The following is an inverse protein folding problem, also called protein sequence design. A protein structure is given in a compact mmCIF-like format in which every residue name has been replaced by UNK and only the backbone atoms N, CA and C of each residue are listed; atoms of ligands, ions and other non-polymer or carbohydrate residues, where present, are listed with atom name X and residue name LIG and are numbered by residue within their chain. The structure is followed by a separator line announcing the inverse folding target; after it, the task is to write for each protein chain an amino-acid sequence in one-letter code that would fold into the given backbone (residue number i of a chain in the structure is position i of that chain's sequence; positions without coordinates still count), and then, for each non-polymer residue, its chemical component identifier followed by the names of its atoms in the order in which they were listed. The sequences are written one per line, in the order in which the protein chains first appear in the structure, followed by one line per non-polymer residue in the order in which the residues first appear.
data_IF_753042437414
#
_entry.id   IF_753042437414
#
_cell.length_a   1.000
_cell.length_b   1.000
_cell.length_c   1.000
_cell.angle_alpha   90.00
_cell.angle_beta   90.00
_cell.angle_gamma   90.00
#
_symmetry.space_group_name_H-M   'P 1'
#
loop_
_entity.id
_entity.type
_entity.pdbx_description
1 polymer ?
#
# COMPACT_ATOMS: atom_id res chain seq x y z
N UNK A 1 43.00 -43.17 -30.81
CA UNK A 1 42.59 -42.50 -31.99
C UNK A 1 42.24 -41.38 -30.83
N UNK A 2 42.86 -40.12 -30.23
CA UNK A 2 43.13 -39.16 -31.56
C UNK A 2 41.96 -38.21 -31.99
N UNK A 3 41.82 -36.94 -31.15
CA UNK A 3 41.30 -35.63 -31.65
C UNK A 3 39.38 -35.90 -32.35
N UNK A 4 38.98 -34.78 -32.16
CA UNK A 4 39.26 -33.34 -32.71
C UNK A 4 39.02 -32.42 -31.47
N UNK A 5 39.41 -30.74 -32.02
CA UNK A 5 39.37 -29.42 -31.02
C UNK A 5 38.36 -28.86 -31.91
N UNK A 6 37.89 -27.77 -31.69
CA UNK A 6 37.50 -26.58 -32.47
C UNK A 6 36.36 -25.72 -31.63
N UNK A 7 36.84 -24.67 -31.23
CA UNK A 7 36.03 -23.29 -30.45
C UNK A 7 36.33 -21.78 -31.28
N UNK A 8 35.06 -21.57 -31.55
CA UNK A 8 34.70 -19.97 -32.28
C UNK A 8 33.35 -19.80 -31.66
N UNK A 9 32.64 -18.76 -30.93
CA UNK A 9 32.98 -17.71 -30.70
C UNK A 9 31.73 -17.10 -31.88
N UNK A 10 30.76 -16.28 -31.06
CA UNK A 10 29.60 -15.52 -32.07
C UNK A 10 28.24 -15.45 -31.70
N UNK A 11 28.29 -13.84 -31.13
CA UNK A 11 27.21 -13.03 -30.86
C UNK A 11 25.92 -13.36 -30.19
N UNK A 12 25.40 -12.06 -29.51
CA UNK A 12 23.94 -12.02 -28.77
C UNK A 12 22.93 -12.57 -29.89
N UNK A 13 21.67 -12.92 -29.01
CA UNK A 13 20.40 -12.59 -29.72
C UNK A 13 19.80 -12.31 -28.10
N UNK A 14 19.36 -11.35 -27.93
CA UNK A 14 18.08 -11.02 -26.73
C UNK A 14 16.60 -11.39 -27.18
N UNK A 15 16.02 -12.79 -26.78
CA UNK A 15 14.61 -13.30 -26.88
C UNK A 15 14.26 -13.57 -25.54
N UNK A 16 13.65 -12.71 -24.63
CA UNK A 16 12.58 -12.63 -23.75
C UNK A 16 11.44 -13.54 -24.12
N UNK A 17 11.20 -14.86 -24.13
CA UNK A 17 10.26 -15.07 -24.37
C UNK A 17 9.33 -15.20 -23.25
N UNK A 18 8.48 -14.27 -22.63
CA UNK A 18 7.27 -14.34 -21.70
C UNK A 18 6.26 -15.68 -22.60
N UNK A 19 6.35 -17.02 -21.28
CA UNK A 19 5.48 -18.11 -21.73
C UNK A 19 4.91 -18.10 -20.21
N UNK A 20 3.50 -17.06 -20.49
CA UNK A 20 2.19 -17.30 -19.86
C UNK A 20 1.71 -18.64 -20.43
N UNK A 21 1.83 -19.69 -19.67
CA UNK A 21 0.85 -20.92 -20.13
C UNK A 21 -0.08 -21.23 -18.72
N UNK A 22 -0.87 -20.33 -18.59
CA UNK A 22 -2.14 -20.39 -17.44
C UNK A 22 -3.33 -21.17 -18.43
N UNK A 23 -3.38 -22.01 -18.95
CA UNK A 23 -4.55 -23.26 -19.34
C UNK A 23 -5.12 -22.93 -18.45
N UNK A 24 -6.53 -22.42 -18.21
CA UNK A 24 -7.69 -22.51 -17.68
C UNK A 24 -8.25 -23.72 -17.94
N UNK A 25 -8.63 -24.95 -17.18
CA UNK A 25 -9.35 -25.77 -18.43
C UNK A 25 -10.52 -26.32 -17.62
N UNK A 26 -11.45 -25.14 -18.60
CA UNK A 26 -13.01 -25.14 -19.16
C UNK A 26 -13.63 -26.48 -19.37
N UNK A 27 -13.86 -27.19 -17.83
CA UNK A 27 -14.56 -28.25 -18.53
C UNK A 27 -15.88 -27.58 -19.05
N UNK A 28 -16.19 -28.25 -20.06
CA UNK A 28 -17.10 -27.76 -21.52
C UNK A 28 -18.11 -29.17 -21.02
N UNK A 29 -18.76 -29.19 -20.11
CA UNK A 29 -20.26 -30.09 -20.58
C UNK A 29 -20.78 -29.83 -21.52
N UNK A 30 -21.01 -30.84 -22.26
CA UNK A 30 -22.00 -30.42 -23.56
C UNK A 30 -23.81 -30.39 -23.46
N UNK A 31 -24.59 -29.48 -23.70
CA UNK A 31 -25.57 -29.06 -23.91
C UNK A 31 -25.99 -28.87 -25.70
N UNK A 32 -27.28 -29.88 -26.12
CA UNK A 32 -28.05 -29.74 -27.63
C UNK A 32 -29.17 -29.37 -26.69
N UNK A 33 -28.51 -27.81 -26.87
CA UNK A 33 -30.01 -26.71 -27.32
C UNK A 33 -29.70 -25.26 -27.88
N UNK A 34 -29.62 -24.86 -28.55
CA UNK A 34 -29.59 -23.61 -29.40
C UNK A 34 -30.30 -21.91 -29.05
N UNK A 35 -29.58 -21.45 -27.96
CA UNK A 35 -29.84 -20.40 -27.49
C UNK A 35 -28.84 -19.61 -27.82
N UNK A 36 -28.63 -18.22 -28.60
CA UNK A 36 -27.36 -17.25 -28.85
C UNK A 36 -27.40 -16.56 -28.24
N UNK A 37 -27.34 -16.65 -26.70
CA UNK A 37 -26.89 -15.68 -25.82
C UNK A 37 -25.24 -15.28 -25.64
N UNK A 38 -24.58 -13.72 -26.18
CA UNK A 38 -23.49 -13.47 -26.03
C UNK A 38 -22.41 -13.60 -25.05
N UNK A 39 -22.62 -14.35 -24.52
CA UNK A 39 -21.89 -14.62 -22.89
C UNK A 39 -20.32 -13.75 -22.98
N UNK A 40 -20.19 -12.71 -22.98
CA UNK A 40 -18.93 -11.76 -22.42
C UNK A 40 -17.50 -12.86 -21.82
N UNK A 41 -17.12 -13.68 -21.94
CA UNK A 41 -16.44 -14.34 -20.96
C UNK A 41 -15.37 -13.43 -19.85
N UNK A 42 -15.84 -13.16 -18.49
CA UNK A 42 -15.13 -12.83 -17.75
C UNK A 42 -14.17 -13.60 -18.13
N UNK A 43 -12.93 -12.31 -17.48
CA UNK A 43 -11.23 -12.91 -17.52
C UNK A 43 -11.20 -12.95 -16.06
N UNK A 44 -11.12 -14.24 -15.90
CA UNK A 44 -10.08 -14.28 -13.83
C UNK A 44 -9.34 -13.22 -13.75
N UNK A 45 -8.93 -12.20 -13.58
CA UNK A 45 -7.89 -11.29 -13.70
C UNK A 45 -6.91 -11.25 -12.31
N UNK A 46 -6.06 -12.20 -12.60
CA UNK A 46 -5.06 -12.51 -11.53
C UNK A 46 -4.42 -11.33 -10.86
N UNK A 47 -4.49 -10.90 -9.56
CA UNK A 47 -4.04 -9.75 -9.21
C UNK A 47 -2.81 -10.85 -8.54
N UNK A 48 -1.69 -10.10 -8.73
CA UNK A 48 -0.03 -10.24 -7.95
C UNK A 48 0.06 -9.57 -7.31
N UNK A 49 0.15 -10.39 -5.80
CA UNK A 49 1.04 -9.88 -4.60
C UNK A 49 2.37 -9.40 -4.68
N UNK A 50 2.84 -8.39 -4.82
CA UNK A 50 4.47 -7.58 -4.31
C UNK A 50 4.72 -8.51 -3.73
N UNK A 51 5.98 -9.23 -2.93
CA UNK A 51 6.01 -10.07 -1.54
C UNK A 51 6.57 -8.72 -0.98
N UNK A 52 7.43 -7.74 -0.90
CA UNK A 52 7.71 -6.51 -0.50
C UNK A 52 6.52 -6.13 0.03
N UNK A 53 5.40 -5.71 -0.42
CA UNK A 53 4.09 -5.42 -0.24
C UNK A 53 3.68 -6.13 0.96
N UNK A 54 3.86 -7.81 1.13
CA UNK A 54 3.44 -8.18 2.04
C UNK A 54 4.18 -8.22 3.57
N UNK A 55 5.42 -7.62 3.08
CA UNK A 55 5.99 -7.24 3.69
C UNK A 55 6.31 -6.28 5.13
N UNK A 56 5.87 -5.13 3.67
CA UNK A 56 6.12 -3.52 4.44
C UNK A 56 4.73 -2.74 4.65
N UNK A 57 3.53 -3.64 4.01
CA UNK A 57 2.31 -2.40 3.92
C UNK A 57 1.60 -4.39 4.66
N UNK A 58 1.57 -4.94 4.81
CA UNK A 58 0.74 -6.05 5.93
C UNK A 58 0.68 -6.16 7.15
N UNK A 59 -0.51 -6.60 8.15
CA UNK A 59 -0.28 -7.16 9.50
C UNK A 59 0.49 -8.41 10.05
N UNK A 60 1.65 -7.79 10.16
CA UNK A 60 1.95 -8.99 11.05
C UNK A 60 1.20 -9.48 12.18
N UNK A 61 0.73 -10.30 12.19
CA UNK A 61 0.11 -11.11 13.82
C UNK A 61 0.59 -12.12 14.34
N UNK A 62 0.08 -12.52 15.43
CA UNK A 62 -0.05 -11.49 16.60
C UNK A 62 0.97 -10.24 16.60
N UNK A 63 1.93 -10.49 16.64
CA UNK A 63 3.40 -9.63 16.65
C UNK A 63 3.73 -9.53 18.02
N UNK A 64 5.49 -9.07 17.82
CA UNK A 64 5.94 -8.88 19.18
C UNK A 64 5.78 -8.15 20.34
N UNK A 65 4.48 -7.72 20.26
CA UNK A 65 3.53 -6.91 21.57
C UNK A 65 3.35 -7.86 22.46
N UNK A 66 3.07 -8.98 21.75
CA UNK A 66 2.75 -10.37 22.98
C UNK A 66 3.57 -11.07 23.79
N UNK A 67 5.07 -10.93 23.46
CA UNK A 67 6.25 -11.69 23.75
C UNK A 67 7.32 -12.35 22.68
N UNK A 68 8.38 -12.06 23.13
CA UNK A 68 9.69 -13.03 22.18
C UNK A 68 8.99 -14.37 21.14
N UNK A 69 7.89 -15.26 21.89
CA UNK A 69 7.85 -16.22 21.38
C UNK A 69 6.44 -15.66 20.11
N UNK A 70 6.50 -14.91 19.67
CA UNK A 70 5.40 -14.22 18.41
C UNK A 70 6.71 -13.61 17.81
N UNK A 71 8.10 -12.99 17.83
CA UNK A 71 8.74 -12.85 17.14
C UNK A 71 9.69 -13.81 16.24
N UNK A 72 8.96 -14.27 14.67
CA UNK A 72 9.89 -14.98 14.21
C UNK A 72 10.92 -14.72 13.73
N UNK A 73 11.05 -12.94 13.38
CA UNK A 73 12.40 -12.93 12.74
C UNK A 73 11.90 -12.91 11.20
N UNK A 74 11.16 -12.19 10.92
CA UNK A 74 10.24 -12.18 9.30
C UNK A 74 11.23 -11.14 8.84
N UNK A 75 11.90 -11.33 7.67
CA UNK A 75 12.52 -11.17 6.29
C UNK A 75 11.89 -10.80 5.14
N UNK A 76 11.90 -9.81 4.25
CA UNK A 76 12.06 -10.27 3.01
C UNK A 76 13.63 -9.93 1.99
N UNK A 77 13.57 -10.56 1.15
CA UNK A 77 14.64 -10.93 -0.11
C UNK A 77 14.28 -10.31 -1.62
N UNK A 78 15.08 -8.94 -1.33
CA UNK A 78 14.71 -8.55 -2.79
C UNK A 78 15.36 -8.97 -4.24
N UNK A 79 16.41 -9.76 -3.49
CA UNK A 79 16.92 -11.13 -4.60
C UNK A 79 16.47 -11.99 -5.44
N UNK A 80 15.35 -12.35 -4.33
CA UNK A 80 14.67 -13.44 -4.74
C UNK A 80 13.55 -13.87 -4.67
N UNK A 81 12.60 -12.50 -4.01
CA UNK A 81 11.23 -12.34 -3.79
C UNK A 81 10.88 -13.27 -3.38
N UNK A 82 11.41 -12.97 -1.68
CA UNK A 82 10.02 -14.45 -1.14
C UNK A 82 10.61 -13.04 0.29
N UNK A 83 9.28 -13.77 1.38
CA UNK A 83 9.45 -13.31 2.60
C UNK A 83 9.64 -14.81 3.42
N UNK A 84 10.75 -14.88 4.87
CA UNK A 84 10.72 -15.70 5.25
C UNK A 84 11.19 -15.90 6.81
N UNK A 85 11.23 -16.46 7.75
CA UNK A 85 11.13 -16.81 8.93
C UNK A 85 12.67 -16.83 9.09
N UNK A 86 13.11 -16.31 10.65
CA UNK A 86 14.61 -16.53 11.01
C UNK A 86 14.22 -17.02 12.43
N UNK A 87 13.78 -16.83 13.35
CA UNK A 87 13.41 -17.90 14.90
C UNK A 87 12.70 -18.74 14.94
N UNK A 88 12.78 -19.50 15.97
CA UNK A 88 11.80 -20.80 16.40
C UNK A 88 10.86 -20.13 17.59
N UNK A 89 9.92 -19.90 16.57
CA UNK A 89 8.58 -19.68 18.07
C UNK A 89 6.87 -19.47 17.99
N UNK A 90 6.17 -19.41 18.44
CA UNK A 90 4.58 -19.82 18.46
C UNK A 90 4.07 -19.03 16.72
N UNK A 91 3.26 -19.39 16.58
CA UNK A 91 2.17 -18.74 15.35
C UNK A 91 2.17 -17.35 15.53
N UNK A 92 3.19 -17.36 13.57
CA UNK A 92 2.74 -15.92 13.36
C UNK A 92 2.72 -15.76 11.96
N UNK A 93 1.52 -14.85 11.26
CA UNK A 93 1.92 -15.09 9.77
C UNK A 93 1.54 -13.39 9.71
N UNK A 94 1.22 -13.17 8.13
CA UNK A 94 0.76 -11.44 7.87
C UNK A 94 -0.77 -11.43 7.46
N UNK A 95 -2.03 -10.72 7.60
CA UNK A 95 -2.93 -10.27 6.73
C UNK A 95 -3.17 -9.29 5.96
N UNK A 96 -3.65 -9.57 5.36
CA UNK A 96 -4.11 -7.96 4.43
C UNK A 96 -4.86 -6.77 4.86
N UNK A 97 -4.34 -5.87 5.56
CA UNK A 97 -5.37 -4.76 6.47
C UNK A 97 -6.62 -4.13 5.07
N UNK A 98 -5.67 -4.04 3.85
CA UNK A 98 -6.26 -3.49 2.77
C UNK A 98 -7.73 -4.48 2.58
N UNK A 99 -7.69 -5.51 2.56
CA UNK A 99 -8.90 -6.55 2.04
C UNK A 99 -9.37 -7.04 3.36
N UNK A 100 -10.65 -6.77 3.89
CA UNK A 100 -10.91 -7.62 5.25
C UNK A 100 -12.64 -8.10 5.06
N UNK A 101 -12.93 -8.65 4.08
CA UNK A 101 -14.18 -9.21 3.27
C UNK A 101 -14.01 -9.86 2.27
N UNK A 102 -12.85 -10.55 1.70
CA UNK A 102 -12.70 -11.40 0.98
C UNK A 102 -13.74 -12.21 1.36
N UNK A 103 -14.88 -12.72 0.41
CA UNK A 103 -15.33 -14.65 0.32
C UNK A 103 -15.07 -15.35 -0.13
N UNK A 104 -14.96 -15.54 -2.04
CA UNK A 104 -14.70 -16.04 -2.45
C UNK A 104 -13.91 -16.07 -3.84
N UNK A 105 -12.86 -16.90 -4.53
CA UNK A 105 -12.01 -16.60 -5.50
C UNK A 105 -11.10 -17.81 -5.02
N UNK A 106 -9.76 -17.65 -5.65
CA UNK A 106 -8.88 -18.28 -6.17
C UNK A 106 -7.47 -17.91 -5.56
N UNK A 107 -6.96 -18.22 -4.07
CA UNK A 107 -5.18 -17.96 -3.87
C UNK A 107 -4.23 -19.42 -4.32
N UNK A 108 -3.02 -18.32 -4.86
CA UNK A 108 -2.12 -19.38 -5.20
C UNK A 108 -0.86 -18.80 -4.95
N UNK A 109 0.10 -19.31 -4.36
CA UNK A 109 1.21 -18.82 -3.64
C UNK A 109 2.54 -20.50 -3.75
N UNK A 110 3.73 -19.65 -4.00
CA UNK A 110 4.94 -20.47 -3.75
C UNK A 110 5.32 -20.77 -2.01
N UNK A 111 5.37 -22.04 -1.69
CA UNK A 111 6.26 -22.55 -0.58
C UNK A 111 7.14 -23.33 -0.79
N UNK A 112 7.79 -22.90 0.34
CA UNK A 112 9.05 -23.84 0.91
C UNK A 112 9.44 -23.86 2.09
N UNK A 113 9.82 -25.07 2.66
CA UNK A 113 10.14 -25.05 4.47
C UNK A 113 11.97 -25.64 4.07
N UNK A 114 12.93 -25.37 5.11
CA UNK A 114 14.44 -25.86 5.15
C UNK A 114 14.30 -26.73 6.74
N UNK A 115 13.04 -26.65 7.45
CA UNK A 115 12.96 -26.90 8.55
C UNK A 115 11.88 -28.22 8.69
N UNK A 116 11.49 -28.80 9.36
CA UNK A 116 10.27 -29.96 9.79
C UNK A 116 9.10 -29.49 9.98
N UNK A 117 9.11 -28.13 11.04
CA UNK A 117 7.66 -27.27 11.47
C UNK A 117 6.74 -26.97 10.72
N UNK A 118 5.92 -26.28 11.52
CA UNK A 118 4.55 -26.21 10.27
C UNK A 118 4.35 -24.77 9.67
N UNK A 119 4.20 -24.97 8.70
CA UNK A 119 4.08 -23.56 7.96
C UNK A 119 2.78 -23.93 6.99
N UNK A 120 2.10 -22.10 6.53
CA UNK A 120 0.87 -22.79 5.65
C UNK A 120 0.13 -21.16 5.58
N UNK A 121 -0.83 -21.24 4.64
CA UNK A 121 -1.55 -20.19 4.70
C UNK A 121 -3.02 -19.75 5.58
N UNK A 122 -3.62 -18.34 5.93
CA UNK A 122 -4.95 -18.28 5.93
C UNK A 122 -5.67 -17.78 4.96
N UNK A 123 -7.05 -17.82 5.19
CA UNK A 123 -7.66 -17.26 4.65
C UNK A 123 -9.29 -17.50 5.37
N UNK A 124 -10.26 -16.20 5.18
CA UNK A 124 -11.48 -15.47 5.90
C UNK A 124 -11.24 -15.19 7.51
N UNK A 125 -9.83 -14.36 7.50
CA UNK A 125 -9.17 -13.66 8.53
C UNK A 125 -10.14 -12.75 9.23
N UNK A 126 -10.65 -12.75 10.32
CA UNK A 126 -11.35 -11.27 11.08
C UNK A 126 -10.29 -10.90 12.34
N UNK A 127 -10.53 -10.00 12.74
CA UNK A 127 -9.79 -9.54 13.50
C UNK A 127 -11.46 -9.18 15.62
N UNK A 128 -10.70 -8.95 16.75
CA UNK A 128 -11.48 -8.42 17.55
C UNK A 128 -10.34 -8.28 18.49
N UNK A 129 -11.86 -8.61 19.74
CA UNK A 129 -11.09 -7.98 21.11
C UNK A 129 -10.68 -6.66 21.65
N UNK A 130 -9.42 -6.27 22.06
CA UNK A 130 -8.50 -5.02 22.34
C UNK A 130 -7.22 -5.07 22.06
N UNK A 131 -6.78 -4.04 21.85
CA UNK A 131 -5.29 -4.31 21.48
C UNK A 131 -4.54 -5.28 22.42
N UNK A 132 -5.19 -4.77 24.05
CA UNK A 132 -4.06 -5.98 24.43
C UNK A 132 -4.46 -7.16 24.65
N UNK A 133 -5.82 -7.61 24.30
CA UNK A 133 -6.24 -8.95 24.45
C UNK A 133 -6.94 -9.35 22.78
N UNK A 134 -6.67 -9.50 21.58
CA UNK A 134 -6.64 -9.46 20.40
C UNK A 134 -7.23 -10.65 20.16
N UNK A 135 -8.48 -10.92 19.62
CA UNK A 135 -8.92 -12.21 19.22
C UNK A 135 -9.08 -12.57 17.85
N UNK A 136 -8.77 -13.80 17.20
CA UNK A 136 -8.62 -13.99 15.51
C UNK A 136 -9.51 -15.31 15.63
N UNK A 137 -10.31 -15.12 13.97
CA UNK A 137 -10.63 -16.06 13.70
C UNK A 137 -10.74 -16.45 12.33
N UNK A 138 -10.37 -17.22 11.63
CA UNK A 138 -10.04 -17.91 10.29
C UNK A 138 -10.27 -19.45 10.14
N UNK A 139 -9.76 -19.53 8.80
CA UNK A 139 -9.38 -21.13 7.77
C UNK A 139 -7.85 -20.77 7.96
N UNK A 140 -7.29 -22.14 7.72
CA UNK A 140 -5.77 -22.33 7.70
C UNK A 140 -5.43 -23.43 6.84
N UNK A 141 -4.75 -23.79 6.13
CA UNK A 141 -3.83 -24.91 5.49
C UNK A 141 -2.60 -24.36 5.83
N UNK A 142 -2.17 -26.21 6.85
CA UNK A 142 -0.99 -26.50 7.53
C UNK A 142 -0.19 -27.33 6.59
N UNK A 143 1.16 -27.32 6.18
CA UNK A 143 1.90 -28.33 6.04
C UNK A 143 2.63 -28.55 6.93
N UNK A 144 3.39 -29.78 7.58
CA UNK A 144 3.90 -30.21 7.96
C UNK A 144 5.06 -31.29 7.99
N UNK A 145 6.04 -31.14 7.93
CA UNK A 145 7.01 -31.82 7.21
C UNK A 145 7.33 -33.40 8.78
N UNK A 146 7.45 -32.72 9.68
CA UNK A 146 8.35 -33.34 10.53
C UNK A 146 7.29 -34.78 10.58
N UNK A 147 5.72 -34.86 10.63
CA UNK A 147 5.45 -35.83 10.43
C UNK A 147 4.86 -36.44 9.21
N UNK A 148 5.19 -35.69 8.12
CA UNK A 148 4.84 -36.00 6.87
C UNK A 148 3.23 -35.78 6.65
N UNK A 149 2.38 -34.68 6.98
CA UNK A 149 1.18 -34.63 7.51
C UNK A 149 0.29 -32.86 6.46
N UNK A 150 -0.32 -32.91 6.11
CA UNK A 150 -1.02 -31.54 5.93
C UNK A 150 -2.51 -31.39 7.04
N UNK A 151 -3.22 -30.01 7.04
CA UNK A 151 -4.36 -30.79 7.56
C UNK A 151 -5.50 -28.95 6.76
N UNK A 152 -6.41 -29.11 6.48
CA UNK A 152 -7.31 -27.41 6.36
C UNK A 152 -8.20 -27.73 8.02
N UNK A 153 -8.24 -26.57 8.40
CA UNK A 153 -8.75 -25.86 10.02
C UNK A 153 -9.58 -24.75 9.75
N UNK A 154 -10.58 -25.04 10.66
CA UNK A 154 -11.56 -23.73 11.14
C UNK A 154 -10.94 -23.35 12.42
N UNK A 155 -10.92 -22.36 13.10
CA UNK A 155 -10.10 -21.53 14.35
C UNK A 155 -11.39 -20.55 14.36
N UNK A 156 -12.57 -20.65 15.25
CA UNK A 156 -13.76 -19.79 15.60
C UNK A 156 -12.79 -18.56 16.21
N UNK A 157 -12.33 -19.00 17.35
CA UNK A 157 -11.35 -18.28 18.02
C UNK A 157 -10.00 -18.54 18.51
N UNK A 158 -9.13 -17.44 18.40
CA UNK A 158 -7.99 -17.57 18.88
C UNK A 158 -7.63 -16.24 19.47
N UNK A 159 -6.91 -16.29 20.99
CA UNK A 159 -6.52 -15.43 21.41
C UNK A 159 -4.94 -15.83 21.99
N UNK A 160 -4.06 -14.54 21.51
CA UNK A 160 -2.49 -15.29 21.70
C UNK A 160 -2.39 -14.82 23.41
N UNK A 161 -1.67 -16.04 23.91
CA UNK A 161 -1.19 -16.20 25.35
C UNK A 161 -0.33 -15.24 25.36
N UNK A 162 -0.01 -14.63 26.56
CA UNK A 162 0.61 -13.17 27.14
C UNK A 162 2.51 -13.87 27.48
N UNK A 163 2.19 -15.19 28.10
CA UNK A 163 4.04 -15.51 28.22
C UNK A 163 4.60 -15.09 27.04
N UNK A 164 4.06 -16.13 26.19
CA UNK A 164 5.03 -15.90 25.20
C UNK A 164 6.18 -16.91 24.61
N UNK A 165 6.12 -18.17 26.05
CA UNK A 165 7.27 -19.04 26.33
C UNK A 165 7.41 -20.46 25.64
N UNK A 166 6.17 -20.68 24.68
CA UNK A 166 6.33 -21.80 23.87
C UNK A 166 5.83 -21.74 22.55
N UNK A 167 6.71 -22.96 21.79
CA UNK A 167 6.17 -23.39 20.19
C UNK A 167 4.98 -23.58 20.83
N UNK A 168 3.71 -22.65 19.95
CA UNK A 168 2.24 -22.64 19.91
C UNK A 168 1.31 -22.31 19.31
N UNK A 169 0.78 -23.07 18.54
CA UNK A 169 -0.31 -22.39 17.26
C UNK A 169 -1.70 -22.87 17.52
N UNK A 170 -2.90 -21.87 17.41
CA UNK A 170 -4.77 -22.26 16.87
C UNK A 170 -4.35 -23.36 16.54
N UNK A 171 -3.38 -23.63 14.99
CA UNK A 171 -3.10 -24.60 14.74
C UNK A 171 -1.73 -25.19 15.14
N UNK A 172 -1.43 -26.17 15.11
CA UNK A 172 -0.05 -26.56 15.52
C UNK A 172 0.31 -28.30 15.23
N UNK A 173 0.57 -28.19 13.75
CA UNK A 173 1.47 -30.09 14.29
C UNK A 173 0.22 -31.00 13.45
N UNK A 174 -1.10 -30.42 12.89
CA UNK A 174 -2.17 -30.49 12.43
C UNK A 174 -2.95 -31.00 13.40
N UNK A 175 -3.16 -30.32 14.79
CA UNK A 175 -3.76 -30.29 16.09
C UNK A 175 -4.57 -28.80 16.17
N UNK A 176 -6.10 -28.68 16.59
CA UNK A 176 -5.98 -27.13 17.02
C UNK A 176 -5.20 -27.17 18.64
N UNK A 177 -5.24 -25.94 19.07
CA UNK A 177 -5.35 -25.35 20.14
C UNK A 177 -4.27 -25.92 21.06
N UNK A 178 -2.58 -26.14 20.50
CA UNK A 178 -1.44 -27.07 20.71
C UNK A 178 -0.73 -26.51 20.52
N UNK A 179 0.43 -27.05 21.11
CA UNK A 179 1.91 -26.57 21.63
C UNK A 179 3.00 -28.05 21.50
N UNK A 180 3.99 -27.89 21.85
CA UNK A 180 5.18 -29.09 21.94
C UNK A 180 4.99 -30.10 22.81
N UNK A 181 4.44 -30.30 23.80
CA UNK A 181 3.98 -31.37 24.85
C UNK A 181 2.60 -31.40 24.50
N UNK A 182 1.65 -31.11 23.58
CA UNK A 182 0.23 -31.37 23.86
C UNK A 182 -0.07 -31.42 22.26
N UNK A 183 0.47 -32.16 21.38
CA UNK A 183 0.48 -32.50 19.80
C UNK A 183 0.15 -33.76 19.71
N UNK A 184 -0.54 -34.44 18.78
CA UNK A 184 -0.66 -35.67 18.42
C UNK A 184 -0.16 -36.21 16.86
N UNK A 185 -0.57 -35.09 15.85
CA UNK A 185 -0.51 -35.20 14.40
C UNK A 185 -1.70 -36.12 14.08
N UNK A 186 -3.12 -36.05 15.19
CA UNK A 186 -3.85 -36.92 14.47
C UNK A 186 -5.36 -36.34 14.03
N UNK A 187 -5.26 -35.17 13.76
CA UNK A 187 -6.51 -34.11 13.42
C UNK A 187 -7.31 -33.89 14.37
N UNK A 188 -6.49 -34.03 15.73
CA UNK A 188 -7.76 -33.70 16.80
C UNK A 188 -7.61 -32.41 17.74
N UNK A 189 -8.74 -31.84 19.03
CA UNK A 189 -8.39 -30.47 19.21
C UNK A 189 -7.13 -31.23 20.60
N UNK A 190 -6.77 -29.92 20.78
CA UNK A 190 -5.40 -29.94 22.27
C UNK A 190 -6.19 -29.51 23.06
N UNK A 191 -5.49 -29.24 24.33
CA UNK A 191 -6.16 -28.50 25.71
C UNK A 191 -5.37 -27.39 26.05
N UNK A 192 -4.54 -26.93 25.53
CA UNK A 192 -3.89 -25.43 26.02
C UNK A 192 -4.23 -24.06 26.65
N UNK A 193 -5.97 -24.07 25.87
CA UNK A 193 -6.91 -23.30 26.44
C UNK A 193 -6.95 -22.01 25.89
N UNK A 194 -6.13 -21.33 24.57
CA UNK A 194 -5.84 -20.20 24.00
C UNK A 194 -7.01 -20.56 22.93
N UNK A 195 -7.37 -21.32 22.18
CA UNK A 195 -7.93 -21.54 20.89
C UNK A 195 -9.06 -22.62 21.16
N UNK A 196 -10.07 -22.24 19.75
CA UNK A 196 -11.21 -22.87 19.53
C UNK A 196 -11.45 -23.26 18.04
N UNK A 197 -11.51 -24.24 17.72
CA UNK A 197 -11.75 -24.75 16.47
C UNK A 197 -12.04 -26.06 16.16
N UNK A 198 -11.58 -26.68 14.67
CA UNK A 198 -11.66 -27.97 14.14
C UNK A 198 -11.20 -28.12 13.01
N UNK A 199 -10.41 -29.53 12.72
CA UNK A 199 -9.58 -29.83 11.54
C UNK A 199 -10.79 -30.59 10.77
N UNK A 200 -11.04 -29.62 10.00
CA UNK A 200 -12.23 -30.29 8.94
C UNK A 200 -11.75 -31.40 7.97
N UNK A 201 -10.13 -31.42 7.43
CA UNK A 201 -9.57 -32.58 7.22
C UNK A 201 -8.19 -32.46 7.30
N UNK A 202 -7.42 -34.00 7.48
CA UNK A 202 -5.73 -33.69 7.62
C UNK A 202 -5.86 -34.94 6.21
N UNK A 203 -4.19 -35.34 6.35
CA UNK A 203 -3.90 -36.77 5.56
C UNK A 203 -2.14 -36.74 5.44
N UNK A 204 -1.79 -37.61 4.69
CA UNK A 204 -0.38 -37.66 4.86
C UNK A 204 0.37 -36.32 3.22
N UNK A 205 1.34 -35.89 3.56
CA UNK A 205 1.70 -34.61 2.75
C UNK A 205 3.26 -35.93 2.23
N UNK A 206 3.47 -35.33 0.71
CA UNK A 206 4.59 -36.40 0.32
C UNK A 206 5.62 -35.59 0.35
N UNK A 207 6.74 -36.14 1.58
CA UNK A 207 8.28 -36.10 1.91
C UNK A 207 8.84 -35.24 0.32
N UNK A 208 8.80 -35.13 -0.48
CA UNK A 208 9.51 -34.82 -1.73
C UNK A 208 8.94 -33.11 -1.54
N UNK A 209 8.48 -33.07 -1.13
CA UNK A 209 8.13 -31.50 -1.00
C UNK A 209 9.18 -30.74 0.15
N UNK A 210 9.43 -31.74 0.77
CA UNK A 210 10.60 -30.94 2.10
C UNK A 210 11.86 -30.46 1.14
N UNK A 211 11.88 -28.98 1.68
CA UNK A 211 13.08 -29.17 0.76
C UNK A 211 13.21 -28.31 -0.63
N UNK A 212 11.82 -28.60 -1.32
CA UNK A 212 11.58 -28.21 -2.30
C UNK A 212 10.75 -26.65 -2.39
N UNK A 213 10.65 -26.39 -3.85
CA UNK A 213 9.69 -25.29 -3.73
C UNK A 213 8.67 -26.08 -4.38
N UNK A 214 7.24 -25.93 -3.69
CA UNK A 214 6.09 -26.16 -4.03
C UNK A 214 5.26 -24.81 -4.31
N UNK A 215 4.11 -25.26 -5.37
CA UNK A 215 2.70 -24.11 -5.71
C UNK A 215 1.72 -24.94 -4.63
N UNK A 216 1.27 -23.61 -4.14
CA UNK A 216 -0.06 -24.13 -3.58
C UNK A 216 -1.12 -23.31 -3.92
N UNK A 217 -2.18 -23.66 -4.16
CA UNK A 217 -3.24 -23.20 -4.56
C UNK A 217 -4.84 -23.69 -3.94
N UNK A 218 -5.65 -22.82 -3.29
CA UNK A 218 -6.41 -22.79 -2.75
C UNK A 218 -7.81 -21.90 -2.99
N UNK A 219 -8.47 -22.62 -4.18
CA UNK A 219 -9.99 -22.61 -4.79
C UNK A 219 -10.80 -22.26 -3.56
N UNK A 220 -11.30 -21.14 -2.81
CA UNK A 220 -12.28 -20.81 -2.08
C UNK A 220 -13.76 -20.32 -3.07
N UNK A 221 -14.83 -21.75 -2.53
CA UNK A 221 -16.27 -21.24 -2.89
C UNK A 221 -17.13 -21.63 -2.33
N UNK A 222 -18.44 -20.27 -2.04
CA UNK A 222 -19.19 -20.30 -1.37
C UNK A 222 -19.37 -21.45 -0.24
N UNK A 223 -19.19 -22.57 -0.48
CA UNK A 223 -19.54 -23.93 0.53
C UNK A 223 -18.59 -25.15 0.51
N UNK A 224 -17.20 -24.80 0.31
CA UNK A 224 -16.36 -25.49 -1.01
C UNK A 224 -14.82 -25.34 -1.45
N UNK A 225 -13.88 -25.55 -0.03
CA UNK A 225 -13.06 -25.33 -0.98
C UNK A 225 -12.24 -26.56 -1.57
N UNK A 226 -11.26 -26.12 -2.20
CA UNK A 226 -10.41 -26.92 -3.14
C UNK A 226 -9.24 -26.96 -2.59
N UNK A 227 -7.93 -27.15 -2.55
CA UNK A 227 -6.79 -27.37 -2.22
C UNK A 227 -6.05 -28.20 -3.30
N UNK A 228 -5.02 -27.63 -4.09
CA UNK A 228 -4.28 -28.18 -4.84
C UNK A 228 -2.83 -28.11 -4.33
N UNK A 229 -1.56 -28.95 -4.61
CA UNK A 229 -0.32 -28.78 -4.90
C UNK A 229 0.52 -29.25 -6.04
N UNK A 230 0.93 -28.01 -6.58
CA UNK A 230 1.52 -28.63 -7.81
C UNK A 230 0.68 -28.73 -9.25
N UNK A 231 -0.54 -28.19 -9.19
CA UNK A 231 -1.64 -28.08 -9.72
C UNK A 231 -2.56 -29.10 -9.70
N UNK A 232 -1.52 -30.54 -8.84
CA UNK A 232 -2.77 -31.77 -8.42
C UNK A 232 -3.53 -31.46 -7.60
N UNK A 233 -4.88 -32.03 -7.09
CA UNK A 233 -6.11 -31.66 -5.72
C UNK A 233 -5.58 -32.51 -5.14
N UNK A 234 -4.94 -32.24 -3.73
CA UNK A 234 -4.87 -32.47 -2.44
C UNK A 234 -6.06 -32.93 -2.33
N UNK A 235 -6.97 -32.27 -1.85
CA UNK A 235 -8.48 -32.35 -1.20
C UNK A 235 -9.74 -31.00 -1.49
N UNK A 236 -10.82 -31.60 -1.49
CA UNK A 236 -11.65 -30.90 -0.95
C UNK A 236 -12.29 -30.78 0.58
N UNK A 237 -13.08 -29.55 0.69
CA UNK A 237 -14.08 -29.72 2.13
C UNK A 237 -14.93 -28.84 1.70
N UNK A 238 -15.96 -29.50 2.52
CA UNK A 238 -17.45 -28.44 2.83
C UNK A 238 -16.67 -27.81 4.05
N UNK A 239 -17.77 -26.18 3.54
CA UNK A 239 -17.44 -25.48 4.98
C UNK A 239 -17.97 -24.53 4.33
N UNK A 240 -19.03 -23.18 5.32
CA UNK A 240 -19.78 -22.29 5.43
C UNK A 240 -18.71 -20.88 5.34
N UNK A 241 -17.73 -20.91 3.87
CA UNK A 241 -17.09 -19.66 4.17
C UNK A 241 -17.37 -18.03 5.11
N UNK A 242 -16.27 -17.99 5.53
CA UNK A 242 -16.40 -16.39 6.45
C UNK A 242 -15.56 -15.70 5.79
N UNK A 243 -16.24 -14.63 5.17
CA UNK A 243 -15.40 -13.49 5.12
C UNK A 243 -14.74 -12.64 5.53
N UNK A 244 -13.30 -12.84 4.73
CA UNK A 244 -12.08 -12.13 5.73
C UNK A 244 -11.09 -11.41 5.22
N UNK A 245 -10.16 -11.28 5.97
CA UNK A 245 -8.43 -11.35 5.32
C UNK A 245 -7.56 -12.55 4.95
N UNK A 246 -6.74 -12.94 4.82
CA UNK A 246 -5.83 -13.73 4.26
C UNK A 246 -3.85 -13.62 3.69
N UNK A 247 -3.64 -14.39 4.07
CA UNK A 247 -1.80 -14.59 4.49
C UNK A 247 -1.68 -15.94 5.09
N UNK A 248 -0.41 -15.85 4.20
CA UNK A 248 1.09 -16.99 4.94
C UNK A 248 0.96 -16.66 6.66
N UNK A 249 1.55 -17.70 6.72
CA UNK A 249 1.50 -18.25 8.95
C UNK A 249 2.59 -19.18 8.94
N UNK A 250 3.94 -19.19 9.65
CA UNK A 250 4.35 -20.21 10.22
C UNK A 250 4.44 -20.46 11.89
N UNK A 251 4.82 -21.59 12.65
CA UNK A 251 4.51 -21.98 14.00
C UNK A 251 5.52 -22.73 14.03
N UNK A 252 6.43 -22.66 14.90
CA UNK A 252 8.00 -23.54 15.53
C UNK A 252 8.94 -23.34 13.90
N UNK A 253 8.40 -23.06 12.91
CA UNK A 253 9.45 -23.46 12.09
C UNK A 253 10.45 -21.92 11.24
N UNK A 254 11.62 -21.84 11.47
CA UNK A 254 12.52 -20.24 11.41
C UNK A 254 13.16 -20.54 10.13
N UNK A 255 12.64 -21.66 9.13
CA UNK A 255 13.02 -21.85 7.70
C UNK A 255 11.85 -22.12 6.75
N UNK A 256 10.32 -21.14 7.00
CA UNK A 256 9.50 -21.06 6.34
C UNK A 256 9.76 -19.96 5.05
N UNK A 257 9.17 -19.71 3.76
CA UNK A 257 9.44 -19.20 2.72
C UNK A 257 8.54 -19.05 1.99
N UNK A 258 8.40 -17.53 1.77
CA UNK A 258 6.73 -17.29 0.70
C UNK A 258 7.33 -16.53 -0.39
N UNK A 259 6.90 -16.99 -1.15
CA UNK A 259 6.54 -16.24 -2.66
C UNK A 259 5.68 -16.19 -3.86
N UNK A 260 5.53 -15.17 -5.02
CA UNK A 260 4.73 -15.30 -5.58
C UNK A 260 3.22 -14.95 -5.28
N UNK A 261 2.62 -14.75 -4.29
CA UNK A 261 1.63 -14.53 -4.10
C UNK A 261 0.44 -13.99 -4.88
N UNK A 262 -0.84 -14.63 -5.32
CA UNK A 262 -1.57 -13.63 -5.95
C UNK A 262 -2.79 -14.33 -5.90
N UNK A 263 -3.92 -13.69 -5.98
CA UNK A 263 -5.32 -13.92 -6.18
C UNK A 263 -5.84 -13.43 -6.97
N UNK A 264 -7.34 -14.40 -7.49
CA UNK A 264 -8.65 -13.80 -7.98
C UNK A 264 -9.57 -14.05 -6.95
N UNK A 265 -10.53 -13.26 -7.05
CA UNK A 265 -11.93 -13.06 -6.83
C UNK A 265 -13.18 -13.35 -8.00
N UNK A 266 -14.03 -13.68 -6.91
CA UNK A 266 -14.83 -14.47 -8.06
C UNK A 266 -15.99 -13.15 -8.89
N UNK A 267 -15.69 -12.02 -7.53
CA UNK A 267 -15.69 -10.98 -8.26
C UNK A 267 -14.73 -10.38 -8.67
N UNK A 268 -13.68 -10.24 -9.62
CA UNK A 268 -12.46 -9.35 -9.75
C UNK A 268 -12.98 -7.57 -10.27
N UNK A 269 -12.94 -6.92 -9.07
CA UNK A 269 -13.92 -5.74 -9.34
C UNK A 269 -12.97 -4.93 -9.42
N UNK A 270 -12.78 -3.76 -10.58
CA UNK A 270 -11.72 -2.91 -11.04
C UNK A 270 -12.89 -1.40 -10.49
N UNK A 271 -12.27 -1.35 -9.38
CA UNK A 271 -12.49 0.50 -8.82
C UNK A 271 -11.61 1.12 -9.25
N UNK A 272 -11.91 2.20 -9.94
CA UNK A 272 -11.32 3.66 -10.34
C UNK A 272 -11.66 4.93 -9.22
N UNK A 273 -11.16 4.88 -8.47
CA UNK A 273 -11.39 6.04 -7.49
C UNK A 273 -10.92 7.45 -8.71
N UNK A 274 -12.09 8.38 -8.51
CA UNK A 274 -11.57 9.40 -9.48
C UNK A 274 -12.52 10.66 -9.50
N UNK A 275 -12.12 11.91 -9.14
CA UNK A 275 -12.91 13.11 -8.59
C UNK A 275 -12.26 14.52 -9.81
N UNK A 276 -12.96 15.05 -9.58
CA UNK A 276 -12.95 16.56 -10.51
C UNK A 276 -13.31 18.12 -9.37
N UNK A 277 -13.00 18.89 -8.85
CA UNK A 277 -13.06 19.93 -8.33
C UNK A 277 -13.87 20.45 -9.26
N UNK A 278 -14.88 21.06 -9.14
CA UNK A 278 -15.68 22.49 -9.63
C UNK A 278 -15.69 23.46 -8.66
N UNK A 279 -15.98 24.88 -9.53
CA UNK A 279 -16.51 25.90 -9.43
C UNK A 279 -18.10 25.80 -9.18
N UNK A 280 -18.57 27.52 -8.75
CA UNK A 280 -20.37 27.51 -8.72
C UNK A 280 -21.15 27.75 -9.73
N UNK A 281 -20.07 27.10 -11.43
CA UNK A 281 -20.72 26.98 -12.47
C UNK A 281 -20.79 24.68 -12.95
N UNK A 282 -20.09 24.30 -12.39
CA UNK A 282 -19.75 23.07 -12.73
C UNK A 282 -18.65 22.71 -13.73
N UNK A 283 -18.21 24.21 -13.56
CA UNK A 283 -16.96 23.69 -14.69
C UNK A 283 -15.71 23.25 -13.63
N UNK A 284 -14.96 22.38 -14.29
CA UNK A 284 -13.55 22.28 -13.59
C UNK A 284 -12.82 23.15 -13.30
N UNK A 285 -11.74 22.99 -12.02
CA UNK A 285 -10.70 23.86 -11.54
C UNK A 285 -9.93 23.19 -11.32
N UNK A 286 -8.37 23.61 -11.31
CA UNK A 286 -7.29 23.06 -10.56
C UNK A 286 -6.76 24.72 -9.13
N UNK A 287 -7.51 25.95 -9.61
CA UNK A 287 -6.68 27.19 -8.68
C UNK A 287 -8.28 27.97 -8.76
N UNK A 288 -8.65 28.70 -7.30
CA UNK A 288 -9.63 29.45 -7.13
C UNK A 288 -9.61 29.99 -6.30
N UNK A 289 -10.48 31.38 -5.89
CA UNK A 289 -10.06 32.35 -5.15
C UNK A 289 -10.74 31.71 -3.84
N UNK A 290 -10.27 32.22 -2.74
CA UNK A 290 -10.64 31.87 -1.52
C UNK A 290 -11.75 32.47 -0.87
N UNK A 291 -12.69 33.64 -1.80
CA UNK A 291 -14.09 34.03 -1.63
C UNK A 291 -15.22 33.44 -2.28
N UNK A 292 -14.52 31.94 -3.16
CA UNK A 292 -15.48 31.28 -3.91
C UNK A 292 -15.82 29.59 -3.57
N UNK A 293 -17.14 29.92 -3.92
CA UNK A 293 -17.19 28.22 -3.63
C UNK A 293 -16.38 26.81 -4.49
N UNK A 294 -16.21 26.03 -3.62
CA UNK A 294 -16.16 24.35 -4.46
C UNK A 294 -16.81 23.19 -4.10
N UNK A 295 -17.26 22.73 -5.42
CA UNK A 295 -17.88 21.51 -5.13
C UNK A 295 -16.40 20.62 -5.91
N UNK A 296 -16.70 18.64 -4.62
CA UNK A 296 -16.57 17.95 -5.77
C UNK A 296 -17.62 17.32 -6.34
N UNK A 297 -16.96 16.92 -7.52
CA UNK A 297 -17.88 15.91 -8.34
C UNK A 297 -16.47 14.50 -8.11
N UNK A 298 -17.41 13.39 -7.64
CA UNK A 298 -17.04 12.27 -8.24
C UNK A 298 -17.52 11.68 -9.00
N UNK A 299 -16.09 11.23 -9.75
CA UNK A 299 -16.16 10.41 -11.18
C UNK A 299 -15.73 8.68 -10.79
N UNK A 300 -15.73 8.03 -9.59
CA UNK A 300 -15.24 7.08 -9.63
C UNK A 300 -16.43 5.89 -9.99
N UNK A 301 -15.99 4.81 -10.50
CA UNK A 301 -16.51 4.09 -11.13
C UNK A 301 -15.95 2.37 -11.00
N UNK A 302 -16.62 1.67 -11.05
CA UNK A 302 -16.99 -0.05 -10.80
C UNK A 302 -17.33 -0.58 -12.12
N UNK A 303 -17.40 -1.81 -12.31
CA UNK A 303 -17.45 -2.72 -13.09
C UNK A 303 -18.70 -3.82 -13.03
N UNK A 304 -18.07 -4.82 -12.05
CA UNK A 304 -19.34 -5.76 -11.42
C UNK A 304 -20.08 -5.50 -10.03
N UNK A 305 -19.00 -4.93 -9.09
CA UNK A 305 -19.50 -4.76 -7.79
C UNK A 305 -19.62 -3.71 -7.33
N UNK A 306 -20.48 -2.79 -7.08
CA UNK A 306 -20.71 -0.90 -6.24
C UNK A 306 -19.74 -0.93 -5.30
N UNK A 307 -19.61 0.32 -5.53
CA UNK A 307 -18.63 1.01 -3.99
C UNK A 307 -19.58 1.44 -3.18
N UNK A 308 -19.25 0.72 -1.83
CA UNK A 308 -20.18 0.83 -0.81
C UNK A 308 -19.39 1.42 0.29
N UNK A 309 -17.85 1.96 -0.23
CA UNK A 309 -17.31 2.75 0.75
C UNK A 309 -16.69 3.86 0.20
N UNK A 310 -16.15 5.52 0.17
CA UNK A 310 -15.41 6.20 0.34
C UNK A 310 -14.80 6.24 1.03
N UNK A 311 -13.37 7.17 0.97
CA UNK A 311 -12.48 7.26 1.99
C UNK A 311 -11.94 8.39 1.30
N UNK A 312 -12.41 10.15 1.31
CA UNK A 312 -11.52 11.22 1.34
C UNK A 312 -10.38 11.45 2.66
N UNK A 313 -9.36 12.21 2.04
CA UNK A 313 -8.32 12.73 2.64
C UNK A 313 -7.74 14.07 2.25
N UNK A 314 -7.48 14.79 3.05
CA UNK A 314 -7.57 16.44 2.47
C UNK A 314 -6.08 16.79 3.40
N UNK A 315 -5.40 17.13 2.82
CA UNK A 315 -3.96 18.05 3.61
C UNK A 315 -4.11 19.64 2.94
N UNK A 316 -3.94 20.53 3.89
CA UNK A 316 -3.25 21.58 3.30
C UNK A 316 -1.95 22.02 3.73
N UNK A 317 -1.06 21.94 3.04
CA UNK A 317 0.26 21.85 3.09
C UNK A 317 0.50 20.44 2.93
N UNK A 318 1.78 20.40 4.06
CA UNK A 318 1.76 18.91 4.58
C UNK A 318 0.91 18.29 5.90
N UNK A 319 -0.09 19.45 6.15
CA UNK A 319 -0.90 18.83 7.57
C UNK A 319 -2.40 18.10 6.90
N UNK A 320 -2.46 16.73 7.75
CA UNK A 320 -4.08 16.38 7.59
C UNK A 320 -4.85 16.98 8.26
N UNK A 321 -6.04 17.68 7.49
CA UNK A 321 -6.81 18.74 7.93
C UNK A 321 -8.53 17.89 7.70
N UNK A 322 -8.70 16.96 7.44
CA UNK A 322 -9.87 16.01 7.24
C UNK A 322 -9.29 14.55 6.63
N UNK A 323 -10.17 13.60 7.04
CA UNK A 323 -10.02 12.01 7.03
C UNK A 323 -11.81 11.91 6.94
N UNK A 324 -12.54 11.18 5.88
CA UNK A 324 -14.28 11.07 6.34
C UNK A 324 -14.40 10.24 4.87
N UNK A 325 -15.62 9.66 5.54
CA UNK A 325 -16.60 9.05 4.37
C UNK A 325 -17.70 9.90 3.14
N UNK A 326 -17.07 10.93 2.96
CA UNK A 326 -17.53 12.40 2.57
C UNK A 326 -17.04 13.30 1.99
N UNK A 327 -17.10 14.31 0.55
CA UNK A 327 -16.29 14.98 0.34
C UNK A 327 -16.15 16.18 1.33
N UNK A 328 -14.74 16.34 1.14
CA UNK A 328 -14.88 17.65 1.91
C UNK A 328 -14.94 19.07 1.17
N UNK A 329 -15.58 19.92 1.87
CA UNK A 329 -16.03 21.25 1.19
C UNK A 329 -15.90 22.63 1.89
N UNK A 330 -15.24 22.31 2.78
CA UNK A 330 -14.25 23.82 3.67
C UNK A 330 -13.12 24.15 2.86
N UNK A 331 -13.41 24.69 1.74
CA UNK A 331 -11.72 25.33 0.87
C UNK A 331 -11.45 26.66 1.19
N UNK A 332 -11.47 27.44 2.24
CA UNK A 332 -11.67 28.77 2.74
C UNK A 332 -10.48 29.22 2.95
N UNK A 333 -9.18 28.39 3.10
CA UNK A 333 -8.02 28.86 3.61
C UNK A 333 -7.51 29.47 2.30
N UNK A 334 -6.08 30.42 2.16
CA UNK A 334 -5.42 30.43 1.15
C UNK A 334 -4.21 29.45 1.08
N UNK A 335 -3.73 28.66 0.28
CA UNK A 335 -2.75 27.38 0.29
C UNK A 335 -2.80 26.68 -0.86
N UNK A 336 -1.85 25.37 -0.53
CA UNK A 336 -2.19 24.12 -1.48
C UNK A 336 -2.97 23.01 -1.19
N UNK A 337 -4.16 22.70 -1.21
CA UNK A 337 -4.98 21.53 -0.92
C UNK A 337 -4.77 20.20 -1.74
N UNK A 338 -4.12 19.06 -1.18
CA UNK A 338 -3.79 18.14 -1.59
C UNK A 338 -5.06 17.47 -1.35
N UNK A 339 -5.96 16.50 -1.91
CA UNK A 339 -7.31 16.02 -1.30
C UNK A 339 -6.87 14.88 -2.47
N UNK A 340 -6.94 13.57 -1.46
CA UNK A 340 -7.17 11.93 -1.71
C UNK A 340 -8.29 11.23 -2.26
N UNK A 341 -8.54 10.27 -3.07
CA UNK A 341 -9.60 9.11 -2.73
C UNK A 341 -8.92 7.34 -3.12
N UNK A 342 -9.92 7.06 -2.04
CA UNK A 342 -9.88 5.68 -2.27
C UNK A 342 -11.64 5.32 -2.18
N UNK A 343 -11.94 4.00 -2.62
CA UNK A 343 -13.29 3.58 -2.87
C UNK A 343 -12.99 2.14 -2.74
N UNK A 344 -13.51 1.93 -1.81
CA UNK A 344 -14.13 0.05 -1.74
C UNK A 344 -15.26 -0.37 -1.86
N UNK A 345 -15.60 -1.35 -1.97
CA UNK A 345 -16.75 -2.64 -2.45
C UNK A 345 -16.90 -3.19 -1.27
N UNK A 346 -18.13 -3.93 -1.16
CA UNK A 346 -18.98 -4.96 0.01
C UNK A 346 -17.81 -6.02 0.23
N UNK A 347 -17.11 -6.18 -0.78
CA UNK A 347 -16.20 -7.53 -0.14
C UNK A 347 -14.72 -6.83 0.76
N UNK A 348 -15.19 -5.14 0.61
CA UNK A 348 -13.38 -4.19 0.84
C UNK A 348 -12.36 -4.20 0.16
N UNK A 349 -12.27 -5.11 -1.43
CA UNK A 349 -11.63 -4.66 -2.06
C UNK A 349 -11.30 -3.11 -2.69
N UNK A 350 -9.95 -2.43 -2.23
CA UNK A 350 -10.04 -0.94 -2.69
C UNK A 350 -9.38 -0.73 -3.90
N UNK A 351 -9.72 0.27 -4.17
CA UNK A 351 -8.90 0.74 -5.35
C UNK A 351 -7.43 1.67 -4.91
N UNK A 352 -6.75 1.53 -5.93
CA UNK A 352 -6.10 2.75 -6.24
C UNK A 352 -5.96 4.24 -5.45
N UNK A 353 -5.03 4.73 -4.85
CA UNK A 353 -5.78 5.99 -4.44
C UNK A 353 -5.15 7.19 -5.38
N UNK A 354 -6.35 7.77 -5.50
CA UNK A 354 -6.46 9.40 -6.49
C UNK A 354 -6.17 10.04 -5.88
N UNK A 355 -5.22 10.92 -6.76
CA UNK A 355 -4.70 12.54 -6.12
C UNK A 355 -5.09 13.50 -6.92
N UNK A 356 -5.48 14.95 -6.23
CA UNK A 356 -5.50 16.18 -6.74
C UNK A 356 -5.46 17.43 -6.00
N UNK A 357 -5.14 18.34 -6.33
CA UNK A 357 -4.63 19.80 -5.78
C UNK A 357 -5.33 20.41 -6.12
N UNK A 358 -5.37 21.51 -5.68
CA UNK A 358 -6.51 22.34 -5.59
C UNK A 358 -5.27 23.33 -5.49
N UNK A 359 -5.10 24.73 -6.20
CA UNK A 359 -4.81 25.90 -5.21
C UNK A 359 -5.39 27.23 -4.74
N UNK A 360 -6.42 27.71 -3.47
CA UNK A 360 -6.96 28.60 -3.28
C UNK A 360 -6.10 29.67 -3.19
N UNK A 361 -6.33 31.03 -3.36
CA UNK A 361 -5.77 32.39 -4.15
C UNK A 361 -6.41 33.47 -2.62
N UNK A 362 -5.45 34.75 -3.19
CA UNK A 362 -6.46 36.01 -2.23
C UNK A 362 -7.68 36.10 -3.21
N UNK A 363 -8.63 36.88 -3.49
CA UNK A 363 -9.27 36.62 -3.84
C UNK A 363 -9.32 38.44 -4.80
N UNK A 364 -9.12 38.34 -6.24
CA UNK A 364 -9.20 39.48 -6.69
C UNK A 364 -9.80 40.56 -6.42
N UNK A 365 -8.87 41.53 -6.27
CA UNK A 365 -9.19 42.81 -5.76
C UNK A 365 -10.00 43.80 -7.09
N UNK A 366 -10.82 44.08 -6.80
CA UNK A 366 -11.38 44.47 -7.82
C UNK A 366 -11.37 46.28 -8.08
N UNK A 367 -10.61 46.16 -9.24
CA UNK A 367 -10.09 47.61 -9.23
C UNK A 367 -11.24 48.89 -9.11
N UNK A 368 -10.68 50.04 -8.46
CA UNK A 368 -11.90 50.76 -8.10
C UNK A 368 -12.58 51.16 -9.30
N UNK A 369 -13.40 51.05 -9.48
CA UNK A 369 -14.40 51.59 -10.86
C UNK A 369 -14.20 52.92 -10.63
N UNK A 370 -13.77 53.71 -11.75
CA UNK A 370 -13.57 55.17 -11.68
C UNK A 370 -15.29 55.66 -11.99
N UNK A 371 -15.69 55.89 -11.36
CA UNK A 371 -17.05 56.92 -11.53
C UNK A 371 -16.60 57.82 -11.78
N UNK A 372 -17.06 58.28 -13.60
CA UNK A 372 -17.02 59.19 -14.67
C UNK A 372 -17.18 60.42 -13.99
N UNK A 373 -17.17 60.92 -13.44
CA UNK A 373 -17.51 62.36 -12.98
C UNK A 373 -17.66 63.43 -14.15
N UNK A 374 -19.33 63.53 -14.83
CA UNK A 374 -19.66 64.52 -15.54
C UNK A 374 -19.26 65.57 -15.59
N UNK A 375 -17.77 65.76 -16.61
CA UNK A 375 -16.98 67.34 -16.44
C UNK A 375 -17.75 68.48 -16.74
N UNK A 376 -17.73 69.91 -16.08
CA UNK A 376 -19.00 70.75 -16.61
C UNK A 376 -18.75 71.52 -18.31
N UNK A 377 -19.72 71.40 -18.59
CA UNK A 377 -20.49 71.92 -20.51
C UNK A 377 -19.26 73.57 -20.53
N UNK A 378 -18.28 73.89 -21.17
CA UNK A 378 -17.40 74.46 -21.33
C UNK A 378 -18.43 75.22 -22.29
N UNK A 379 -18.58 76.68 -22.44
CA UNK A 379 -19.35 77.38 -23.03
C UNK A 379 -17.83 78.04 -23.89
N UNK A 380 -18.41 78.08 -25.40
CA UNK A 380 -17.02 78.97 -26.23
C UNK A 380 -16.70 79.93 -25.71
N UNK A 381 -15.45 80.18 -26.17
CA UNK A 381 -14.71 81.74 -26.20
C UNK A 381 -13.70 81.88 -27.24
N UNK A 382 -13.54 83.30 -27.65
CA UNK A 382 -13.19 83.42 -29.31
C UNK A 382 -12.07 83.87 -29.27
N UNK A 383 -11.27 83.23 -30.12
CA UNK A 383 -9.54 83.77 -30.02
C UNK A 383 -9.23 84.90 -30.82
N UNK A 384 -8.27 85.33 -30.26
CA UNK A 384 -7.32 86.24 -30.79
C UNK A 384 -5.99 85.70 -31.96
N UNK A 385 -5.26 86.33 -32.90
CA UNK A 385 -4.53 86.44 -33.54
C UNK A 385 -3.29 86.41 -32.86
N UNK A 386 -2.34 85.78 -34.32
CA UNK A 386 -0.65 85.78 -33.88
C UNK A 386 -0.11 87.35 -34.21
N UNK A 387 0.95 87.65 -34.23
CA UNK A 387 2.38 86.71 -34.10
C UNK A 387 3.76 87.49 -33.61
N UNK A 388 5.11 87.48 -34.00
CA UNK A 388 6.18 86.23 -33.32
C UNK A 388 7.25 87.02 -33.54
N UNK A 389 8.30 85.83 -33.02
CA UNK A 389 9.45 85.85 -33.62
C UNK A 389 10.72 86.34 -32.27
N UNK A 390 11.51 85.78 -31.83
CA UNK A 390 13.13 85.86 -32.01
C UNK A 390 13.68 84.76 -31.40
N UNK A 391 15.05 85.24 -31.80
CA UNK A 391 15.93 83.64 -30.80
C UNK A 391 17.65 84.15 -31.48
N UNK A 392 18.91 83.92 -30.65
CA UNK A 392 19.22 82.52 -29.97
C UNK A 392 20.39 82.74 -29.26
N UNK A 393 20.55 81.61 -28.55
CA UNK A 393 22.10 81.70 -28.12
C UNK A 393 22.60 82.28 -27.01
N UNK A 394 23.17 81.71 -26.13
CA UNK A 394 24.66 80.94 -26.32
C UNK A 394 25.25 80.14 -24.67
N UNK A 395 26.28 79.22 -24.80
CA UNK A 395 26.70 78.61 -23.44
C UNK A 395 28.43 78.97 -23.80
N UNK A 396 29.03 78.40 -23.02
CA UNK A 396 29.61 77.15 -22.08
C UNK A 396 30.22 77.76 -20.98
N UNK A 397 30.27 77.67 -19.40
CA UNK A 397 31.97 77.09 -18.62
C UNK A 397 31.47 76.63 -17.59
N UNK A 398 33.03 75.79 -17.39
CA UNK A 398 33.61 74.93 -16.46
C UNK A 398 34.90 75.43 -16.07
N UNK A 399 36.04 74.54 -15.23
CA UNK A 399 35.95 73.66 -14.43
C UNK A 399 36.16 74.05 -12.93
N UNK A 400 37.13 73.78 -12.01
CA UNK A 400 38.15 72.98 -11.48
C UNK A 400 38.45 72.54 -10.90
N UNK A 401 38.21 71.25 -10.39
CA UNK A 401 39.19 70.62 -9.03
C UNK A 401 39.14 70.89 -7.31
N UNK A 402 39.26 69.91 -6.59
CA UNK A 402 40.24 69.61 -6.44
C UNK A 402 40.05 67.96 -5.22
N UNK A 403 40.26 67.41 -4.62
CA UNK A 403 41.51 66.45 -4.70
C UNK A 403 41.22 65.04 -4.50
N UNK A 404 41.96 64.24 -4.46
CA UNK A 404 42.63 62.58 -3.17
C UNK A 404 43.77 63.19 -2.48
N UNK A 405 44.29 62.25 -1.87
CA UNK A 405 44.70 60.84 -2.45
C UNK A 405 44.34 59.55 -1.30
N UNK A 406 44.52 58.00 -2.12
CA UNK A 406 45.09 57.09 -1.81
C UNK A 406 44.56 56.05 -0.76
N UNK A 407 44.98 54.77 -0.63
CA UNK A 407 45.37 53.91 -1.27
C UNK A 407 45.12 52.51 -1.57
N UNK A 408 45.56 52.03 -2.73
CA UNK A 408 45.15 50.19 -2.41
C UNK A 408 44.42 49.11 -2.54
N UNK A 409 43.69 48.50 -3.30
CA UNK A 409 44.81 47.60 -4.78
C UNK A 409 44.49 46.73 -4.87
N UNK A 410 44.49 46.25 -6.02
CA UNK A 410 44.50 44.51 -6.43
C UNK A 410 42.95 44.17 -7.01
N UNK A 411 42.06 43.89 -7.88
CA UNK A 411 43.15 43.26 -9.22
C UNK A 411 42.95 41.65 -9.44
N UNK A 412 41.97 41.24 -9.52
CA UNK A 412 41.38 39.98 -10.66
C UNK A 412 40.09 39.73 -10.69
N UNK A 413 39.18 39.69 -11.87
CA UNK A 413 39.19 40.04 -13.25
C UNK A 413 39.05 39.07 -14.06
N UNK A 414 37.76 38.86 -14.09
CA UNK A 414 37.55 37.67 -15.97
C UNK A 414 36.04 38.48 -16.01
N UNK A 415 34.94 38.74 -17.12
CA UNK A 415 33.96 38.58 -17.34
C UNK A 415 33.46 37.54 -18.13
N UNK A 416 32.69 36.90 -18.04
CA UNK A 416 32.15 35.58 -18.79
C UNK A 416 30.49 35.99 -18.56
N UNK A 417 29.76 36.42 -19.79
CA UNK A 417 28.21 35.70 -19.51
C UNK A 417 27.89 34.28 -19.70
N UNK A 418 26.39 33.68 -19.11
CA UNK A 418 26.01 32.77 -19.85
C UNK A 418 25.42 32.07 -18.48
N UNK A 419 23.82 32.31 -19.23
CA UNK A 419 22.49 31.46 -19.14
C UNK A 419 22.86 30.01 -19.03
N UNK A 420 22.04 28.74 -18.15
CA UNK A 420 21.71 27.82 -18.69
C UNK A 420 20.75 27.26 -17.44
N UNK A 421 20.23 26.46 -17.92
CA UNK A 421 19.64 25.67 -16.65
C UNK A 421 19.71 24.37 -16.31
N UNK A 422 18.67 23.96 -14.85
CA UNK A 422 19.34 22.39 -14.66
C UNK A 422 20.80 21.81 -13.76
N UNK A 423 20.17 21.72 -12.74
CA UNK A 423 20.69 20.02 -12.45
C UNK A 423 19.84 20.24 -10.47
N UNK A 424 19.81 19.00 -9.91
CA UNK A 424 19.38 19.22 -8.99
C UNK A 424 20.42 18.64 -8.01
N UNK A 425 20.36 18.90 -6.81
CA UNK A 425 20.47 17.85 -5.65
C UNK A 425 19.66 18.60 -4.35
N UNK A 426 19.15 17.67 -3.50
CA UNK A 426 18.62 18.15 -1.89
C UNK A 426 19.60 17.81 -1.20
N UNK A 427 19.49 18.72 -0.31
CA UNK A 427 21.10 18.35 0.49
C UNK A 427 19.90 18.75 2.27
N UNK A 428 19.12 18.36 2.89
CA UNK A 428 18.43 18.88 4.10
C UNK A 428 19.30 18.47 4.92
N UNK A 429 19.82 19.06 6.23
CA UNK A 429 20.29 18.43 7.08
C UNK A 429 19.98 19.40 8.58
N UNK A 430 19.44 18.39 9.53
CA UNK A 430 18.83 18.69 10.53
C UNK A 430 17.16 18.45 10.34
N UNK A 431 16.54 18.14 11.25
CA UNK A 431 16.37 18.40 12.70
C UNK A 431 16.04 17.01 13.41
N UNK A 432 17.31 16.76 13.95
CA UNK A 432 16.65 15.20 15.07
C UNK A 432 17.51 15.64 16.60
N UNK A 433 17.61 16.25 17.14
CA UNK A 433 18.31 15.97 18.96
C UNK A 433 17.07 16.69 20.27
N UNK A 434 16.41 16.64 19.65
CA UNK A 434 15.68 17.64 21.35
C UNK A 434 14.80 16.23 21.86
N UNK A 435 14.91 15.05 20.95
CA UNK A 435 13.79 14.23 21.99
C UNK A 435 14.24 13.74 22.92
N UNK A 436 15.94 13.26 22.22
CA UNK A 436 16.43 12.15 23.05
C UNK A 436 16.97 13.10 25.07
N UNK A 437 16.82 14.16 25.25
CA UNK A 437 17.27 14.48 26.68
C UNK A 437 16.14 14.43 27.50
N UNK A 438 14.80 14.31 27.24
CA UNK A 438 13.45 14.17 27.97
C UNK A 438 13.41 12.61 28.55
N UNK A 439 13.66 11.80 27.90
CA UNK A 439 13.52 10.51 28.51
C UNK A 439 14.50 9.77 29.14
N UNK A 440 16.54 10.61 29.35
CA UNK A 440 17.13 10.67 29.97
C UNK A 440 16.67 10.80 31.85
N UNK A 441 16.24 12.36 31.86
CA UNK A 441 15.33 12.51 33.17
C UNK A 441 14.40 12.07 34.22
N UNK A 442 13.82 11.27 33.06
CA UNK A 442 12.85 10.68 33.79
C UNK A 442 13.07 9.00 33.97
N UNK A 443 14.58 8.40 33.30
CA UNK A 443 14.94 7.26 34.10
C UNK A 443 15.49 7.42 35.19
N UNK A 444 16.18 8.86 35.05
CA UNK A 444 17.13 8.80 36.39
C UNK A 444 16.69 9.17 37.34
N UNK A 445 15.25 9.81 37.74
CA UNK A 445 14.35 9.98 38.89
C UNK A 445 13.67 8.70 39.91
N UNK A 446 13.48 7.49 38.34
CA UNK A 446 12.70 6.48 39.25
C UNK A 446 13.93 5.94 40.01
N UNK A 447 15.60 5.74 39.93
CA UNK A 447 16.16 5.16 40.85
C UNK A 447 16.63 5.72 41.91
N UNK A 448 16.40 7.01 42.23
CA UNK A 448 16.34 7.18 43.60
C UNK A 448 15.14 6.67 44.67
N UNK A 449 14.02 6.55 44.01
CA UNK A 449 12.83 5.93 44.84
C UNK A 449 12.23 4.90 45.51
N UNK A 450 13.71 4.05 45.11
CA UNK A 450 13.84 2.57 45.59
C UNK A 450 15.21 1.85 46.52
N UNK A 451 15.02 3.06 47.03
CA UNK A 451 16.27 2.73 47.83
C UNK A 451 16.10 3.52 49.62
N UNK A 452 14.72 3.08 50.06
CA UNK A 452 14.63 3.53 51.34
C UNK A 452 13.83 2.84 52.23
#
# INVERSE_FOLDING_TARGET
MQKNFLKTIGVSLISAAIVISSSAMVFAETPDDTSSDSVTGVVDTVVPVDTEKIYNEWINYPNEKFGEGYNAGWQYNAEKDYINTTQNVGWTGFYNPSIDNFTTGIFSFTMKSLNFDPSGFTWGMKTGGTEEDPEYSFYAFETCHYSSKWCVARIDKWSPAKDGSSHQGPVYHSTIDASDDYYKHLGDSGAVGFATGEVLKFGDLDDSLYNAEYNVTINVGEKEVKIFINDELLTTVEADVIAGSFGPFATSNPEAFFSKLSFTTADVCVLEAKFEYQDESGTAVTTIPSNKKVTIKDLSSYDVSPIEKEIWTVKLGDEVIYTGETPYTEYNQIGEYVTTLQVANEQGIRSNVYSRTLTVTEPATEAPTQIVTDAPTATPTIAPTAAPTIAPTTAPTTPKSTDAPASSGKDSGTVATGSNSSAALFTVTGILVVAGVTTLLIAKKRKDETNV
#
